data_IF_749779688698
#
_entry.id   IF_749779688698
#
_cell.length_a   1.000
_cell.length_b   1.000
_cell.length_c   1.000
_cell.angle_alpha   90.00
_cell.angle_beta   90.00
_cell.angle_gamma   90.00
#
_symmetry.space_group_name_H-M   'P 1'
#
loop_
_entity.id
_entity.type
_entity.pdbx_description
1 polymer ?
#
# COMPACT_ATOMS: atom_id res chain seq x y z
N UNK A 1 6.64 0.89 -2.24
CA UNK A 1 5.58 0.78 -3.31
C UNK A 1 4.79 0.06 -3.02
N UNK A 2 3.55 0.36 -3.87
CA UNK A 2 2.06 -0.64 -3.86
C UNK A 2 2.62 -2.16 -4.66
N UNK A 3 1.52 -3.68 -3.90
CA UNK A 3 0.80 -3.22 -3.12
C UNK A 3 1.26 -3.24 -1.90
N UNK A 4 0.30 -3.00 -0.94
CA UNK A 4 0.86 -2.69 0.65
C UNK A 4 -0.26 -3.49 1.48
N UNK A 5 0.21 -4.29 2.46
CA UNK A 5 -0.51 -4.82 3.76
C UNK A 5 -0.81 -3.99 4.78
N UNK A 6 -1.81 -3.31 4.52
CA UNK A 6 -1.95 -2.43 5.73
C UNK A 6 -3.56 -2.63 6.59
N UNK A 7 -4.12 -3.35 5.74
CA UNK A 7 -5.48 -3.81 6.39
C UNK A 7 -5.38 -5.11 6.06
N UNK A 8 -6.80 -5.84 6.48
CA UNK A 8 -7.70 -7.35 6.38
C UNK A 8 -8.68 -7.16 5.28
N UNK A 9 -9.15 -5.92 4.34
CA UNK A 9 -9.82 -5.53 2.95
C UNK A 9 -9.73 -6.64 1.97
N UNK A 10 -8.59 -7.44 1.87
CA UNK A 10 -7.89 -8.30 0.72
C UNK A 10 -8.34 -9.36 1.03
N UNK A 11 -8.73 -10.22 0.65
CA UNK A 11 -8.78 -11.37 0.42
C UNK A 11 -7.45 -12.60 0.90
N UNK A 12 -6.34 -11.74 0.46
CA UNK A 12 -5.10 -12.60 1.15
C UNK A 12 -5.03 -11.89 2.53
N UNK A 13 -5.02 -10.63 3.03
CA UNK A 13 -5.24 -9.83 4.23
C UNK A 13 -5.60 -11.03 5.31
N UNK A 14 -7.16 -11.27 5.01
CA UNK A 14 -8.01 -12.04 5.98
C UNK A 14 -7.11 -13.20 6.29
N UNK A 15 -6.73 -13.97 4.91
CA UNK A 15 -6.49 -15.21 5.50
C UNK A 15 -5.06 -15.08 6.21
N UNK A 16 -4.23 -14.32 6.13
CA UNK A 16 -3.08 -13.93 6.89
C UNK A 16 -3.28 -13.64 8.38
N UNK A 17 -4.52 -12.94 8.83
CA UNK A 17 -5.15 -12.64 10.20
C UNK A 17 -5.95 -14.19 10.40
N UNK A 18 -6.64 -15.08 9.48
CA UNK A 18 -6.87 -16.31 10.23
C UNK A 18 -5.71 -17.22 10.70
N UNK A 19 -4.55 -17.24 9.74
CA UNK A 19 -3.51 -18.08 10.13
C UNK A 19 -2.40 -17.80 11.35
N UNK A 20 -2.08 -16.31 11.22
CA UNK A 20 -0.82 -15.84 11.83
C UNK A 20 -1.39 -14.98 13.08
N UNK A 21 -2.81 -14.36 13.20
CA UNK A 21 -3.44 -12.90 13.84
C UNK A 21 -3.02 -11.84 13.49
N UNK A 22 -2.29 -11.53 12.15
CA UNK A 22 -1.93 -10.54 12.14
C UNK A 22 -2.75 -9.64 11.19
N UNK A 23 -3.25 -7.92 11.66
CA UNK A 23 -4.49 -7.64 10.77
C UNK A 23 -3.47 -6.38 9.69
N UNK A 24 -2.49 -6.36 10.11
CA UNK A 24 -1.33 -5.40 9.29
C UNK A 24 -0.28 -6.18 9.19
N UNK A 25 0.59 -5.89 8.54
CA UNK A 25 1.99 -6.42 8.25
C UNK A 25 3.38 -5.12 8.09
N UNK A 26 3.56 -4.81 6.62
CA UNK A 26 4.95 -3.60 6.72
C UNK A 26 4.61 -2.30 6.92
N UNK A 27 3.53 -2.09 7.07
CA UNK A 27 3.05 -0.77 7.33
C UNK A 27 1.41 -0.92 7.98
N UNK A 28 0.81 -0.05 9.19
CA UNK A 28 0.05 -0.14 9.99
C UNK A 28 -1.05 0.90 9.22
N UNK A 29 -2.24 0.67 9.09
CA UNK A 29 -3.16 1.18 8.70
C UNK A 29 -3.30 3.09 8.79
N UNK A 30 -3.02 2.87 10.53
CA UNK A 30 -2.63 4.44 10.57
C UNK A 30 -1.69 5.13 10.28
N UNK A 31 -0.61 4.53 9.93
CA UNK A 31 0.15 5.16 9.67
C UNK A 31 0.00 5.31 7.39
N UNK A 32 -0.55 4.60 7.04
CA UNK A 32 -1.28 4.75 5.53
C UNK A 32 -1.84 5.44 5.26
N UNK A 33 -3.21 6.02 6.09
CA UNK A 33 -4.23 6.75 5.67
C UNK A 33 -3.69 8.08 6.32
N UNK A 34 -2.72 8.00 7.15
CA UNK A 34 -2.08 9.52 7.79
C UNK A 34 -1.64 10.52 7.02
N UNK A 35 -1.59 12.06 7.12
CA UNK A 35 -1.24 12.97 6.52
C UNK A 35 0.38 13.10 5.98
N UNK A 36 1.02 11.97 6.76
CA UNK A 36 2.61 11.41 6.38
C UNK A 36 2.21 10.65 5.22
N UNK A 37 1.61 10.10 4.34
CA UNK A 37 1.54 9.33 3.74
C UNK A 37 1.30 9.83 2.28
N UNK A 38 2.69 9.32 1.37
CA UNK A 38 2.62 10.03 0.04
C UNK A 38 2.48 9.00 -0.88
N UNK A 39 2.27 7.80 -0.56
CA UNK A 39 2.21 6.44 -1.19
C UNK A 39 1.21 6.70 -2.78
N UNK A 40 0.00 7.30 -2.51
CA UNK A 40 -0.90 7.68 -3.74
C UNK A 40 -0.05 9.13 -4.40
N UNK A 41 0.80 10.16 -4.11
CA UNK A 41 1.43 10.54 -4.75
C UNK A 41 2.40 9.77 -5.44
N UNK A 42 2.71 8.84 -5.03
CA UNK A 42 4.13 7.93 -5.49
C UNK A 42 3.89 6.96 -6.77
N UNK A 43 2.22 6.81 -6.46
CA UNK A 43 1.54 5.54 -7.45
C UNK A 43 1.58 6.68 -8.68
N UNK A 44 1.01 7.72 -8.39
CA UNK A 44 0.08 8.69 -9.27
C UNK A 44 1.72 8.80 -10.50
N UNK A 45 2.93 9.32 -9.66
CA UNK A 45 3.73 9.93 -10.51
C UNK A 45 4.69 8.54 -11.25
N UNK A 46 4.47 7.48 -11.08
CA UNK A 46 4.99 6.52 -11.92
C UNK A 46 4.13 6.29 -13.17
N UNK A 47 2.99 6.72 -13.39
CA UNK A 47 2.60 7.60 -14.91
C UNK A 47 3.61 8.89 -15.80
N UNK A 48 4.00 9.73 -14.99
CA UNK A 48 4.58 11.10 -15.40
C UNK A 48 5.97 10.67 -15.78
N UNK A 49 6.71 10.14 -14.72
CA UNK A 49 8.38 9.63 -14.85
C UNK A 49 8.21 8.55 -15.97
N UNK A 50 7.68 8.09 -16.21
CA UNK A 50 7.60 6.84 -17.71
C UNK A 50 7.34 7.62 -18.92
N UNK A 51 6.33 8.60 -18.62
CA UNK A 51 6.08 9.56 -19.75
C UNK A 51 7.04 10.28 -20.28
N UNK A 52 7.89 11.05 -19.11
CA UNK A 52 9.14 11.87 -19.10
C UNK A 52 10.18 10.88 -20.15
N UNK A 53 10.46 9.57 -19.52
CA UNK A 53 11.41 8.57 -20.33
C UNK A 53 11.05 8.53 -21.66
N UNK A 54 9.96 8.44 -21.76
CA UNK A 54 10.14 7.74 -23.18
C UNK A 54 9.57 9.25 -24.39
N UNK A 55 9.52 10.17 -23.81
CA UNK A 55 9.48 11.59 -24.90
C UNK A 55 11.06 11.88 -25.52
#
# INVERSE_FOLDING_TARGET
>A
CFPAFHDTDTSIGKKIEEKYGLSEMEVTDEVFESSQSVVFQEAENRMHTIKAIMA
#
